data_IF_225452184991
#
_entry.id   IF_225452184991
#
_cell.length_a   1.000
_cell.length_b   1.000
_cell.length_c   1.000
_cell.angle_alpha   90.00
_cell.angle_beta   90.00
_cell.angle_gamma   90.00
#
_symmetry.space_group_name_H-M   'P 1'
#
loop_
_entity.id
_entity.type
_entity.pdbx_description
1 polymer ?
#
# COMPACT_ATOMS: atom_id res chain seq x y z
N UNK A 1 -70.04 -14.96 -40.82
CA UNK A 1 -68.80 -16.24 -40.93
C UNK A 1 -67.93 -15.59 -39.65
N UNK A 2 -68.62 -16.50 -38.81
CA UNK A 2 -67.37 -16.74 -37.56
C UNK A 2 -66.19 -17.67 -37.58
N UNK A 3 -64.88 -17.30 -37.68
CA UNK A 3 -63.91 -17.95 -37.48
C UNK A 3 -64.38 -19.35 -36.31
N UNK A 4 -63.70 -20.50 -36.63
CA UNK A 4 -63.72 -21.54 -35.77
C UNK A 4 -63.24 -21.34 -34.56
N UNK A 5 -62.79 -21.58 -33.61
CA UNK A 5 -61.99 -21.50 -32.42
C UNK A 5 -60.57 -22.56 -32.07
N UNK A 6 -60.47 -23.50 -33.42
CA UNK A 6 -59.57 -24.24 -33.81
C UNK A 6 -58.24 -23.39 -34.27
N UNK A 7 -58.50 -22.22 -35.16
CA UNK A 7 -57.57 -21.10 -36.23
C UNK A 7 -56.84 -20.63 -35.37
N UNK A 8 -57.58 -19.45 -34.20
CA UNK A 8 -56.97 -18.98 -33.06
C UNK A 8 -56.04 -19.69 -32.12
N UNK A 9 -56.24 -21.19 -32.04
CA UNK A 9 -55.66 -21.96 -31.23
C UNK A 9 -54.24 -22.07 -32.04
N UNK A 10 -54.00 -22.65 -32.75
CA UNK A 10 -53.25 -22.82 -34.03
C UNK A 10 -52.27 -21.22 -33.97
N UNK A 11 -52.38 -20.21 -34.22
CA UNK A 11 -52.18 -19.11 -34.03
C UNK A 11 -51.18 -18.41 -32.49
N UNK A 12 -51.92 -18.45 -31.17
CA UNK A 12 -51.67 -18.62 -30.37
C UNK A 12 -50.61 -19.69 -30.64
N UNK A 13 -50.63 -20.95 -30.37
CA UNK A 13 -49.35 -21.48 -30.51
C UNK A 13 -48.06 -21.41 -31.29
N UNK A 14 -48.72 -20.75 -32.35
CA UNK A 14 -47.45 -20.83 -33.57
C UNK A 14 -46.58 -19.03 -32.86
N UNK A 15 -47.22 -18.39 -32.46
CA UNK A 15 -46.59 -17.21 -31.90
C UNK A 15 -46.09 -17.72 -30.49
N UNK A 16 -46.36 -18.57 -29.83
CA UNK A 16 -45.84 -18.79 -28.45
C UNK A 16 -44.45 -19.46 -28.76
N UNK A 17 -44.32 -20.25 -29.87
CA UNK A 17 -43.22 -21.44 -30.02
C UNK A 17 -41.88 -19.82 -30.75
N UNK A 18 -42.84 -19.26 -31.95
CA UNK A 18 -41.81 -17.91 -31.61
C UNK A 18 -41.09 -17.23 -30.78
N UNK A 19 -42.07 -17.13 -30.11
CA UNK A 19 -41.58 -15.86 -29.07
C UNK A 19 -40.47 -16.99 -28.08
N UNK A 20 -40.43 -17.99 -27.89
CA UNK A 20 -39.94 -18.83 -27.15
C UNK A 20 -38.35 -19.35 -28.17
N UNK A 21 -38.23 -19.60 -29.29
CA UNK A 21 -37.04 -19.74 -30.13
C UNK A 21 -36.69 -18.11 -29.97
N UNK A 22 -37.06 -17.34 -30.01
CA UNK A 22 -36.58 -15.90 -29.80
C UNK A 22 -35.73 -15.79 -28.59
N UNK A 23 -36.26 -16.17 -27.46
CA UNK A 23 -35.94 -15.71 -26.19
C UNK A 23 -34.80 -16.70 -25.88
N UNK A 24 -34.67 -17.77 -26.01
CA UNK A 24 -34.04 -18.96 -26.50
C UNK A 24 -32.47 -18.42 -26.52
N UNK A 25 -32.48 -18.25 -28.53
CA UNK A 25 -31.86 -17.70 -29.34
C UNK A 25 -31.32 -16.57 -28.51
N UNK A 26 -31.93 -15.28 -27.57
CA UNK A 26 -31.68 -14.32 -27.50
C UNK A 26 -30.20 -14.68 -25.99
N UNK A 27 -30.93 -15.68 -25.04
CA UNK A 27 -30.46 -16.15 -23.69
C UNK A 27 -28.94 -17.17 -24.68
N UNK A 28 -28.85 -17.63 -25.32
CA UNK A 28 -27.79 -18.18 -25.91
C UNK A 28 -26.68 -17.29 -26.43
N UNK A 29 -26.99 -16.67 -27.32
CA UNK A 29 -25.89 -15.32 -27.86
C UNK A 29 -25.75 -14.40 -26.80
N UNK A 30 -26.46 -14.28 -25.69
CA UNK A 30 -25.91 -13.72 -24.36
C UNK A 30 -25.12 -14.37 -23.31
N UNK A 31 -25.24 -15.56 -23.57
CA UNK A 31 -24.26 -16.54 -22.44
C UNK A 31 -23.12 -16.78 -23.57
N UNK A 32 -23.19 -16.74 -24.66
CA UNK A 32 -21.99 -16.40 -26.04
C UNK A 32 -21.05 -15.30 -26.09
N UNK A 33 -21.44 -14.17 -25.49
CA UNK A 33 -21.29 -13.03 -25.62
C UNK A 33 -20.69 -12.89 -24.59
N UNK A 34 -21.27 -13.62 -23.46
CA UNK A 34 -20.54 -13.11 -21.74
C UNK A 34 -19.14 -14.67 -21.47
N UNK A 35 -19.32 -15.05 -22.36
CA UNK A 35 -18.27 -16.43 -22.45
C UNK A 35 -17.27 -15.47 -23.10
N UNK A 36 -17.34 -15.34 -24.15
CA UNK A 36 -15.74 -14.90 -25.12
C UNK A 36 -15.90 -13.72 -24.34
N UNK A 37 -16.37 -12.43 -23.40
CA UNK A 37 -15.78 -11.88 -22.43
C UNK A 37 -14.92 -12.40 -21.88
N UNK A 38 -15.57 -13.08 -20.79
CA UNK A 38 -14.69 -14.16 -20.12
C UNK A 38 -13.56 -14.65 -20.05
N UNK A 39 -13.42 -15.63 -21.43
CA UNK A 39 -12.30 -15.58 -22.66
C UNK A 39 -11.46 -14.52 -22.67
N UNK A 40 -11.63 -13.55 -23.03
CA UNK A 40 -11.35 -12.17 -23.59
C UNK A 40 -10.12 -11.56 -22.44
N UNK A 41 -11.33 -11.85 -21.13
CA UNK A 41 -10.44 -11.43 -20.01
C UNK A 41 -9.77 -11.99 -19.58
N UNK A 42 -9.83 -13.49 -19.32
CA UNK A 42 -8.81 -14.36 -19.03
C UNK A 42 -7.27 -14.20 -19.97
N UNK A 43 -7.04 -14.30 -21.16
CA UNK A 43 -6.53 -14.02 -21.73
C UNK A 43 -5.54 -12.05 -21.47
N UNK A 44 -6.69 -11.60 -21.79
CA UNK A 44 -6.01 -10.40 -21.18
C UNK A 44 -5.27 -10.28 -19.48
N UNK A 45 -5.40 -10.97 -18.64
CA UNK A 45 -4.86 -11.18 -17.46
C UNK A 45 -3.44 -12.26 -17.87
N UNK A 46 -3.66 -13.24 -18.39
CA UNK A 46 -2.63 -14.00 -18.88
C UNK A 46 -1.44 -13.36 -19.94
N UNK A 47 -1.89 -12.85 -20.83
CA UNK A 47 -1.00 -11.94 -21.36
C UNK A 47 -0.29 -10.83 -20.64
N UNK A 48 -0.81 -10.76 -19.48
CA UNK A 48 -0.23 -9.00 -18.65
C UNK A 48 -0.77 -7.76 -19.27
N UNK A 49 -2.16 -7.90 -20.59
CA UNK A 49 -2.59 -6.67 -21.28
C UNK A 49 -2.88 -5.88 -20.49
N UNK A 50 -3.84 -6.26 -18.86
CA UNK A 50 -3.82 -5.11 -17.88
C UNK A 50 -3.37 -5.28 -16.95
N UNK A 51 -2.39 -5.11 -16.72
CA UNK A 51 -0.72 -5.46 -16.02
C UNK A 51 -0.49 -3.76 -16.74
N UNK A 52 -1.00 -2.65 -16.22
CA UNK A 52 -0.24 -1.32 -16.37
C UNK A 52 1.15 -1.36 -15.68
N UNK A 53 1.94 -1.57 -16.50
CA UNK A 53 3.60 -2.22 -16.15
C UNK A 53 3.83 -0.96 -15.22
N UNK A 54 4.42 -1.50 -14.05
CA UNK A 54 5.39 -0.82 -13.32
C UNK A 54 6.26 0.04 -14.01
N UNK A 55 5.89 0.57 -15.36
CA UNK A 55 6.83 1.24 -15.83
C UNK A 55 7.41 2.66 -14.76
N UNK A 56 8.12 2.69 -14.23
CA UNK A 56 8.95 3.79 -13.96
C UNK A 56 8.03 4.82 -15.12
N UNK A 57 7.31 5.44 -14.78
CA UNK A 57 7.20 6.62 -15.80
C UNK A 57 7.99 8.01 -16.10
N UNK A 58 8.99 7.36 -16.88
CA UNK A 58 9.93 8.50 -16.91
C UNK A 58 9.41 10.06 -17.05
N UNK A 59 8.11 10.19 -17.11
CA UNK A 59 7.03 11.28 -16.66
C UNK A 59 6.72 11.81 -16.01
N UNK A 60 6.45 10.75 -14.64
CA UNK A 60 6.09 11.18 -13.28
C UNK A 60 7.24 11.77 -12.69
N UNK A 61 7.91 12.94 -12.67
CA UNK A 61 8.80 13.76 -12.83
C UNK A 61 8.73 14.63 -11.12
N UNK A 62 8.03 13.93 -10.08
CA UNK A 62 7.52 14.61 -9.15
C UNK A 62 9.40 14.30 -8.20
N UNK A 63 9.86 13.17 -8.48
CA UNK A 63 11.06 12.47 -8.04
C UNK A 63 12.27 13.24 -8.96
N UNK A 64 11.70 12.79 -10.12
CA UNK A 64 13.17 13.03 -11.02
C UNK A 64 13.16 14.97 -11.11
N UNK A 65 12.05 15.45 -11.47
CA UNK A 65 12.50 17.09 -11.07
C UNK A 65 13.43 17.07 -9.47
N UNK A 66 12.99 16.98 -8.30
CA UNK A 66 13.69 16.80 -7.07
C UNK A 66 14.74 16.09 -7.51
N UNK A 67 15.28 15.11 -8.18
CA UNK A 67 16.45 14.69 -8.23
C UNK A 67 17.02 15.20 -9.83
N UNK A 68 16.79 16.04 -10.48
CA UNK A 68 16.98 16.64 -11.67
C UNK A 68 17.37 18.22 -11.00
N UNK A 69 16.80 18.84 -10.35
CA UNK A 69 16.92 19.82 -9.46
C UNK A 69 18.04 19.81 -7.98
N UNK A 70 17.74 18.89 -7.59
CA UNK A 70 19.24 18.67 -6.36
C UNK A 70 20.47 18.32 -7.02
N UNK A 71 20.45 17.60 -7.92
CA UNK A 71 21.49 17.05 -8.85
C UNK A 71 22.08 18.22 -9.71
N UNK A 72 21.76 18.93 -10.80
CA UNK A 72 22.70 19.61 -11.69
C UNK A 72 22.75 21.28 -11.15
N UNK A 73 22.52 22.09 -10.10
CA UNK A 73 22.54 23.01 -10.61
C UNK A 73 22.95 23.28 -8.82
N UNK A 74 23.57 23.17 -7.99
CA UNK A 74 24.39 23.85 -6.66
C UNK A 74 24.28 24.99 -6.33
N UNK A 75 24.57 25.76 -7.43
CA UNK A 75 24.92 27.38 -7.69
C UNK A 75 23.47 28.59 -7.65
N UNK A 76 22.59 27.85 -8.06
CA UNK A 76 21.71 28.77 -9.22
C UNK A 76 19.98 28.53 -7.58
N UNK A 77 20.31 27.24 -7.07
CA UNK A 77 19.12 26.50 -5.83
C UNK A 77 19.49 27.08 -4.47
N UNK A 78 21.07 27.81 -4.38
CA UNK A 78 21.42 28.29 -2.99
C UNK A 78 19.89 29.40 -3.07
N UNK A 79 20.13 30.08 -3.69
CA UNK A 79 18.79 31.48 -2.78
C UNK A 79 17.16 30.90 -2.97
N UNK A 80 17.14 30.07 -3.69
CA UNK A 80 15.55 29.07 -3.65
C UNK A 80 15.63 28.19 -2.33
N UNK A 81 16.58 27.52 -1.76
CA UNK A 81 16.61 26.86 -1.25
C UNK A 81 17.08 27.51 0.45
N UNK A 82 17.26 28.60 0.23
CA UNK A 82 17.34 29.31 1.52
C UNK A 82 16.31 30.35 1.55
N UNK A 83 15.60 30.70 0.32
CA UNK A 83 13.90 31.18 0.85
C UNK A 83 12.93 30.20 0.97
N UNK A 84 13.27 28.79 0.69
CA UNK A 84 12.65 27.45 1.22
C UNK A 84 12.57 27.38 2.52
N UNK A 85 13.47 27.19 3.00
CA UNK A 85 13.80 27.08 4.18
C UNK A 85 13.23 28.37 5.26
N UNK A 86 13.86 29.43 4.63
CA UNK A 86 13.03 30.52 5.13
C UNK A 86 11.68 30.63 5.42
N UNK A 87 10.54 30.11 4.41
CA UNK A 87 9.08 29.81 4.23
C UNK A 87 9.07 28.26 5.36
N UNK A 88 9.93 27.36 5.21
CA UNK A 88 9.54 26.84 6.15
C UNK A 88 9.05 26.62 7.49
N UNK A 89 10.36 27.41 7.96
CA UNK A 89 10.66 27.78 9.39
C UNK A 89 9.36 29.26 10.07
N UNK A 90 9.01 29.68 9.52
CA UNK A 90 7.96 30.83 8.84
C UNK A 90 6.79 30.03 10.13
N UNK A 91 6.09 29.27 8.66
CA UNK A 91 4.91 28.64 8.57
C UNK A 91 5.22 27.54 10.23
N UNK A 92 6.05 27.10 10.33
CA UNK A 92 6.59 25.76 11.73
C UNK A 92 6.39 26.69 12.64
N UNK A 93 6.93 28.37 12.41
CA UNK A 93 6.69 29.07 13.87
C UNK A 93 5.02 29.29 13.91
N UNK A 94 4.51 29.80 12.95
CA UNK A 94 3.09 29.75 13.26
C UNK A 94 2.52 28.26 13.96
N UNK A 95 2.62 27.14 13.41
CA UNK A 95 2.33 25.96 13.93
C UNK A 95 2.70 25.66 15.22
N UNK A 96 3.63 26.05 15.26
CA UNK A 96 4.09 25.58 16.96
C UNK A 96 3.27 26.33 18.28
N UNK A 97 2.75 27.76 17.67
CA UNK A 97 1.82 28.61 18.94
C UNK A 97 0.21 27.41 18.68
N UNK A 98 -0.12 26.81 18.01
CA UNK A 98 -1.47 25.73 18.01
C UNK A 98 -1.48 24.67 17.75
N UNK A 99 -0.49 23.98 17.41
CA UNK A 99 0.00 22.94 17.84
C UNK A 99 1.57 22.27 17.74
N UNK A 100 2.18 22.59 19.30
CA UNK A 100 3.39 22.26 19.34
C UNK A 100 3.77 20.87 19.15
N UNK A 101 3.07 20.01 19.23
CA UNK A 101 3.24 18.37 19.15
C UNK A 101 3.84 18.24 17.77
N UNK A 102 3.21 18.41 16.74
CA UNK A 102 3.00 18.11 14.95
C UNK A 102 4.32 18.94 14.69
N UNK A 103 3.96 20.34 15.41
CA UNK A 103 5.49 21.22 14.72
C UNK A 103 7.08 20.32 15.06
N UNK A 104 6.61 19.62 16.46
CA UNK A 104 7.92 19.13 16.84
C UNK A 104 8.61 18.17 16.14
N UNK A 105 7.44 17.03 15.99
CA UNK A 105 7.54 16.14 14.67
C UNK A 105 8.02 16.66 13.38
N UNK A 106 7.66 17.92 12.66
CA UNK A 106 7.87 18.13 11.58
C UNK A 106 9.35 18.85 11.49
N UNK A 107 9.85 19.44 12.57
CA UNK A 107 11.01 19.92 13.04
C UNK A 107 12.07 18.59 13.11
N UNK A 108 11.84 17.97 13.64
CA UNK A 108 12.63 16.51 13.96
C UNK A 108 13.06 15.75 12.08
N UNK A 109 11.85 15.92 11.70
CA UNK A 109 11.87 15.12 10.54
C UNK A 109 12.49 16.14 9.15
N UNK A 110 12.61 17.50 9.47
CA UNK A 110 13.55 18.48 8.83
C UNK A 110 14.85 18.28 8.97
N UNK A 111 15.27 17.78 10.76
CA UNK A 111 16.58 17.42 11.49
C UNK A 111 17.12 16.33 10.39
N UNK A 112 16.62 16.18 9.94
CA UNK A 112 16.66 14.01 9.86
C UNK A 112 16.76 13.62 8.18
N UNK A 113 16.07 14.77 7.16
CA UNK A 113 15.95 15.26 5.55
C UNK A 113 16.74 16.03 5.64
N UNK A 114 17.64 17.55 5.88
CA UNK A 114 17.77 18.92 5.51
C UNK A 114 16.93 19.36 4.37
N UNK A 115 15.68 18.87 4.53
CA UNK A 115 14.79 19.26 3.22
C UNK A 115 13.54 20.05 3.73
N UNK A 116 13.35 21.18 3.25
CA UNK A 116 12.39 21.92 3.68
C UNK A 116 11.33 22.24 2.85
N UNK A 117 11.31 21.31 1.47
CA UNK A 117 10.14 21.11 0.79
C UNK A 117 9.17 20.15 1.52
N UNK A 118 10.26 18.99 2.00
CA UNK A 118 9.43 18.22 2.66
C UNK A 118 8.95 18.62 4.04
N UNK A 119 9.53 19.48 4.47
CA UNK A 119 8.53 20.28 5.84
C UNK A 119 7.95 21.33 5.30
N UNK A 120 7.74 21.76 4.31
CA UNK A 120 6.58 22.40 3.84
C UNK A 120 5.05 21.81 3.34
N UNK A 121 5.69 20.56 3.41
CA UNK A 121 4.05 19.55 2.62
C UNK A 121 3.50 18.69 3.70
N UNK A 122 5.02 18.90 4.88
CA UNK A 122 4.12 18.58 6.29
C UNK A 122 3.32 19.26 6.96
N UNK A 123 3.95 20.56 7.09
CA UNK A 123 3.18 21.43 7.15
C UNK A 123 1.61 22.11 6.90
N UNK A 124 1.18 21.95 5.13
CA UNK A 124 0.34 21.78 4.50
C UNK A 124 -0.64 21.12 4.90
N UNK A 125 -0.18 19.84 5.22
CA UNK A 125 -1.20 18.67 5.24
C UNK A 125 -1.86 19.01 6.87
N UNK A 126 -0.60 19.33 7.71
CA UNK A 126 -1.21 19.63 9.55
C UNK A 126 -1.78 20.82 9.59
N UNK A 127 -2.03 21.61 8.20
CA UNK A 127 -3.03 23.11 8.26
C UNK A 127 -4.47 22.46 7.91
N UNK A 128 -4.44 21.28 7.40
CA UNK A 128 -5.73 20.38 6.70
C UNK A 128 -6.26 20.43 8.14
N UNK A 129 -5.52 19.68 9.19
CA UNK A 129 -6.54 19.42 10.24
C UNK A 129 -6.49 20.39 11.29
N UNK A 130 -5.77 21.72 11.03
CA UNK A 130 -6.28 23.12 11.91
C UNK A 130 -7.24 23.70 10.72
N UNK A 131 -8.14 23.48 9.90
CA UNK A 131 -8.91 24.32 8.92
C UNK A 131 -9.82 24.80 9.34
N UNK A 132 -10.26 24.54 10.73
CA UNK A 132 -11.38 25.10 11.65
C UNK A 132 -10.85 26.21 12.36
N UNK A 133 -9.39 26.11 12.96
CA UNK A 133 -9.08 27.42 13.92
C UNK A 133 -8.86 28.35 12.89
N UNK A 134 -9.72 29.17 13.01
CA UNK A 134 -9.77 30.49 12.16
C UNK A 134 -8.58 31.60 12.48
N UNK A 135 -7.88 31.41 13.83
CA UNK A 135 -6.76 32.30 14.51
C UNK A 135 -5.52 31.90 13.59
N UNK A 136 -4.81 30.41 13.36
CA UNK A 136 -4.32 29.85 13.08
C UNK A 136 -4.16 29.86 11.40
N UNK A 137 -5.72 29.61 10.65
CA UNK A 137 -5.56 29.90 9.58
C UNK A 137 -5.64 31.96 9.13
N UNK A 138 -5.56 32.48 9.83
CA UNK A 138 -5.44 33.95 9.27
C UNK A 138 -4.19 34.30 9.76
N UNK A 139 -3.10 33.91 10.66
CA UNK A 139 -1.89 33.65 10.48
C UNK A 139 -1.19 33.27 9.46
N UNK A 140 -1.45 32.12 8.88
CA UNK A 140 -0.81 31.51 7.47
C UNK A 140 -0.61 31.86 6.46
N UNK A 141 -2.35 32.46 6.41
CA UNK A 141 -2.73 33.40 5.18
C UNK A 141 -1.98 34.61 4.97
N UNK A 142 -1.64 35.06 5.83
CA UNK A 142 -0.84 36.47 6.07
C UNK A 142 0.92 35.92 5.39
N UNK A 143 1.22 34.76 5.50
CA UNK A 143 2.68 34.57 5.03
C UNK A 143 2.37 33.93 3.67
N UNK A 144 1.03 33.09 3.22
CA UNK A 144 0.76 32.77 2.11
C UNK A 144 0.53 34.20 0.56
N UNK A 145 0.04 34.80 1.00
CA UNK A 145 0.33 36.15 0.09
C UNK A 145 1.33 36.86 -0.29
N UNK A 146 2.27 36.01 -0.31
CA UNK A 146 3.67 35.92 -0.73
C UNK A 146 3.73 34.93 -1.83
N UNK A 147 2.96 33.95 -1.95
CA UNK A 147 2.84 32.44 -2.65
C UNK A 147 2.02 32.17 -3.31
N UNK A 148 1.70 32.78 -4.31
CA UNK A 148 0.99 31.94 -5.46
C UNK A 148 1.69 30.27 -5.72
N UNK A 149 1.69 29.69 -5.57
CA UNK A 149 2.09 27.95 -5.80
C UNK A 149 0.62 27.07 -6.15
N UNK A 150 1.00 26.44 -7.18
CA UNK A 150 -0.23 25.74 -7.26
C UNK A 150 -0.32 24.46 -6.89
N UNK A 151 0.86 23.94 -6.01
CA UNK A 151 0.83 22.64 -5.64
C UNK A 151 0.20 22.51 -4.08
N UNK A 152 -1.22 21.77 -4.66
CA UNK A 152 -1.75 21.34 -3.43
C UNK A 152 -1.45 19.70 -3.30
N UNK A 153 -1.20 19.65 -1.42
CA UNK A 153 -0.79 18.39 -1.01
C UNK A 153 -2.25 17.30 -1.77
N UNK A 154 -1.98 16.08 -2.02
CA UNK A 154 -2.85 14.80 -2.17
C UNK A 154 -4.17 14.96 -1.25
N UNK A 155 -3.47 15.15 0.04
CA UNK A 155 -4.80 15.20 1.17
C UNK A 155 -5.47 16.55 1.52
N UNK A 156 -5.31 17.43 0.57
CA UNK A 156 -6.34 18.49 -0.03
C UNK A 156 -7.35 17.82 -1.30
N UNK A 157 -6.83 16.63 -1.72
CA UNK A 157 -7.85 16.45 -2.71
C UNK A 157 -8.67 14.78 -1.88
N UNK A 158 -7.83 14.67 -1.42
CA UNK A 158 -8.86 13.39 -0.53
C UNK A 158 -10.14 13.95 -0.30
N UNK A 159 -10.93 13.09 -0.20
CA UNK A 159 -12.54 13.33 0.59
C UNK A 159 -12.10 13.33 1.88
N UNK A 160 -12.06 14.47 2.92
CA UNK A 160 -11.70 14.88 4.06
C UNK A 160 -12.82 13.90 5.21
N UNK A 161 -13.68 13.65 4.70
CA UNK A 161 -14.84 12.54 5.27
C UNK A 161 -14.25 11.34 5.37
N UNK A 162 -13.84 10.83 4.47
CA UNK A 162 -13.39 9.49 3.81
C UNK A 162 -11.92 9.26 4.27
N UNK A 163 -11.28 10.58 4.65
CA UNK A 163 -9.78 10.30 5.14
C UNK A 163 -9.86 10.06 6.49
N UNK A 164 -10.88 10.83 7.48
CA UNK A 164 -11.01 10.97 8.97
C UNK A 164 -11.33 9.38 9.30
N UNK A 165 -12.46 9.23 8.18
CA UNK A 165 -12.76 7.46 8.57
C UNK A 165 -11.98 6.40 8.69
N UNK A 166 -11.11 6.74 7.23
CA UNK A 166 -9.90 5.78 7.17
C UNK A 166 -8.80 5.92 8.99
N UNK A 167 -8.41 6.98 8.71
CA UNK A 167 -7.77 7.91 9.69
C UNK A 167 -7.90 7.04 11.06
N UNK A 168 -9.29 7.16 11.52
CA UNK A 168 -9.90 6.21 12.83
C UNK A 168 -9.51 4.83 12.94
N UNK A 169 -9.59 4.44 11.83
CA UNK A 169 -9.55 3.04 11.49
C UNK A 169 -8.44 2.10 11.58
N UNK A 170 -7.29 3.15 11.46
CA UNK A 170 -5.87 2.92 11.27
C UNK A 170 -5.23 2.74 12.53
N UNK A 171 -5.91 4.29 13.24
CA UNK A 171 -5.67 4.53 15.12
C UNK A 171 -6.08 3.45 15.76
N UNK A 172 -7.33 2.49 15.57
CA UNK A 172 -7.88 1.43 16.45
C UNK A 172 -6.63 0.37 16.41
N UNK A 173 -5.72 -0.01 15.19
CA UNK A 173 -5.03 -0.92 15.11
C UNK A 173 -3.14 -0.49 15.38
N UNK A 174 -3.59 0.97 16.19
CA UNK A 174 -2.15 1.34 17.06
C UNK A 174 -1.36 0.57 16.96
N UNK A 175 -1.72 -0.36 18.40
CA UNK A 175 -0.60 -1.65 18.91
C UNK A 175 -0.95 -2.49 18.30
N UNK A 176 -1.31 -3.02 17.66
CA UNK A 176 -0.81 -4.05 16.56
C UNK A 176 0.26 -3.52 15.84
N UNK A 177 0.10 -2.05 15.03
CA UNK A 177 1.15 -2.07 14.37
C UNK A 177 2.51 -1.28 14.81
N UNK A 178 2.57 -1.20 16.39
CA UNK A 178 3.43 -1.02 17.28
C UNK A 178 4.33 -1.80 17.71
N UNK A 179 3.51 -2.99 17.67
CA UNK A 179 3.87 -4.14 18.01
C UNK A 179 4.77 -5.40 17.21
N UNK A 180 4.53 -4.75 15.83
CA UNK A 180 5.12 -5.23 14.11
C UNK A 180 5.83 -4.53 14.51
N UNK A 181 6.11 -3.30 14.42
CA UNK A 181 7.22 -2.50 14.61
C UNK A 181 8.50 -2.80 15.23
N UNK A 182 7.92 -3.25 16.54
CA UNK A 182 8.98 -3.54 17.46
C UNK A 182 9.29 -4.81 17.20
N UNK A 183 8.65 -5.54 16.62
CA UNK A 183 9.07 -7.56 16.23
C UNK A 183 10.01 -7.76 14.85
N UNK A 184 9.63 -6.48 13.94
CA UNK A 184 10.66 -6.27 12.64
C UNK A 184 11.40 -5.39 12.60
N UNK A 185 11.80 -4.59 13.67
CA UNK A 185 12.12 -3.20 13.66
C UNK A 185 12.12 -2.40 12.59
N UNK A 186 11.10 -2.50 11.99
CA UNK A 186 10.43 -1.45 10.46
C UNK A 186 9.80 -0.29 11.44
N UNK A 187 9.89 0.81 10.99
CA UNK A 187 9.50 2.15 12.25
C UNK A 187 7.74 1.84 11.32
N UNK A 188 7.07 2.10 12.67
CA UNK A 188 5.66 1.88 12.14
C UNK A 188 5.32 3.02 11.15
N UNK A 189 5.62 3.94 10.94
CA UNK A 189 5.05 4.82 9.57
C UNK A 189 5.59 4.19 8.38
N UNK A 190 6.38 3.10 8.17
CA UNK A 190 6.69 2.97 6.48
C UNK A 190 5.50 1.67 6.52
N UNK A 191 4.92 1.20 7.58
CA UNK A 191 4.27 -0.14 7.25
C UNK A 191 2.84 0.70 6.98
N UNK A 192 2.48 2.15 8.07
CA UNK A 192 0.73 2.79 7.72
C UNK A 192 1.08 3.24 6.20
N UNK A 193 2.11 3.43 6.02
CA UNK A 193 2.53 4.08 4.79
C UNK A 193 2.18 3.54 3.66
N UNK A 194 2.64 1.66 3.65
CA UNK A 194 1.96 0.98 2.48
C UNK A 194 0.55 0.66 2.66
N UNK A 195 0.09 0.43 3.93
CA UNK A 195 -1.29 0.31 4.49
C UNK A 195 -2.07 1.62 3.43
N UNK A 196 -1.54 3.26 3.75
CA UNK A 196 -2.14 3.83 3.20
C UNK A 196 -2.35 4.04 1.24
N UNK A 197 -1.16 3.55 0.76
CA UNK A 197 -0.67 3.46 -0.73
C UNK A 197 -1.89 2.32 -1.08
N UNK A 198 -2.05 1.23 -0.58
CA UNK A 198 -2.99 0.05 -0.86
C UNK A 198 -4.31 0.37 -0.91
N UNK A 199 -4.54 1.64 0.37
CA UNK A 199 -6.16 1.91 -0.02
C UNK A 199 -6.39 3.07 -0.38
N UNK A 200 -5.64 4.08 -0.96
CA UNK A 200 -5.58 5.29 -1.80
C UNK A 200 -5.84 4.35 -3.47
N UNK A 201 -4.80 3.56 -3.59
CA UNK A 201 -5.03 3.04 -5.11
C UNK A 201 -6.09 1.88 -4.74
N UNK A 202 -6.32 1.36 -4.64
CA UNK A 202 -8.25 1.00 -4.79
C UNK A 202 -9.08 1.84 -5.03
N UNK A 203 -9.09 2.66 -3.78
CA UNK A 203 -10.27 3.56 -4.10
C UNK A 203 -10.29 4.38 -5.99
N UNK A 204 -8.91 4.92 -6.40
CA UNK A 204 -8.81 5.41 -7.42
C UNK A 204 -8.16 5.04 -8.62
N UNK A 205 -7.99 3.69 -8.52
CA UNK A 205 -7.48 2.64 -9.62
C UNK A 205 -9.22 2.14 -10.53
N UNK A 206 -9.39 1.98 -11.72
CA UNK A 206 -9.94 1.77 -12.46
C UNK A 206 -9.77 0.55 -12.70
N UNK A 207 -8.91 -0.14 -12.57
CA UNK A 207 -8.49 -1.55 -12.72
C UNK A 207 -9.56 -2.25 -11.35
N UNK A 208 -9.15 -1.36 -10.18
CA UNK A 208 -10.02 -2.18 -8.95
C UNK A 208 -11.42 -2.07 -8.49
N UNK A 209 -12.13 -0.56 -9.44
CA UNK A 209 -13.82 -0.82 -9.63
C UNK A 209 -13.65 -2.34 -10.87
N UNK A 210 -13.10 -2.51 -11.66
CA UNK A 210 -13.84 -3.29 -12.76
C UNK A 210 -13.81 -4.66 -12.01
N UNK A 211 -12.46 -4.74 -11.23
CA UNK A 211 -12.75 -6.20 -10.15
C UNK A 211 -13.91 -6.33 -9.43
N UNK A 212 -14.78 -5.40 -9.16
CA UNK A 212 -15.17 -5.15 -8.25
C UNK A 212 -16.40 -5.67 -9.01
N UNK A 213 -16.77 -5.59 -10.00
CA UNK A 213 -17.57 -5.95 -10.94
C UNK A 213 -17.89 -7.92 -11.54
N UNK A 214 -16.81 -8.19 -11.47
CA UNK A 214 -15.63 -9.55 -12.18
C UNK A 214 -15.85 -10.03 -10.72
N UNK A 215 -15.95 -9.75 -9.88
CA UNK A 215 -15.75 -10.62 -8.38
C UNK A 215 -16.87 -12.04 -8.60
N UNK A 216 -17.61 -11.49 -8.56
CA UNK A 216 -17.92 -13.10 -8.43
C UNK A 216 -17.84 -14.25 -9.23
N UNK A 217 -16.84 -13.74 -10.11
CA UNK A 217 -16.19 -14.84 -11.28
C UNK A 217 -14.44 -15.10 -11.15
N UNK A 218 -14.32 -13.57 -10.89
CA UNK A 218 -12.67 -13.99 -10.15
C UNK A 218 -12.06 -15.27 -9.78
N UNK A 219 -12.87 -15.73 -8.68
CA UNK A 219 -12.69 -17.01 -8.57
C UNK A 219 -12.13 -18.35 -9.77
N UNK A 220 -12.64 -17.99 -10.82
CA UNK A 220 -12.53 -19.06 -12.12
C UNK A 220 -11.45 -18.39 -12.75
N UNK A 221 -11.68 -16.90 -12.85
CA UNK A 221 -10.55 -16.47 -14.24
C UNK A 221 -9.23 -15.81 -13.02
N UNK A 222 -9.08 -15.81 -12.32
CA UNK A 222 -7.69 -14.80 -11.30
C UNK A 222 -7.48 -15.76 -10.07
N UNK A 223 -7.55 -17.38 -10.42
CA UNK A 223 -6.89 -17.81 -8.74
C UNK A 223 -5.89 -16.77 -7.88
N UNK A 224 -4.94 -16.82 -8.79
CA UNK A 224 -3.63 -16.21 -7.70
C UNK A 224 -3.14 -14.60 -8.07
N UNK A 225 -4.17 -14.23 -8.03
CA UNK A 225 -4.03 -12.65 -8.15
C UNK A 225 -4.85 -12.03 -6.47
N UNK A 226 -5.04 -11.77 -5.98
CA UNK A 226 -5.82 -11.71 -4.81
C UNK A 226 -4.79 -11.46 -3.39
N UNK A 227 -4.84 -10.32 -3.11
CA UNK A 227 -4.16 -9.63 -2.43
C UNK A 227 -5.41 -9.54 -1.25
N UNK A 228 -4.78 -10.37 -0.04
CA UNK A 228 -5.18 -11.47 1.32
C UNK A 228 -4.54 -9.64 2.20
N UNK A 229 -5.83 -9.61 3.23
CA UNK A 229 -5.66 -8.43 4.75
C UNK A 229 -5.82 -7.27 4.00
N UNK A 230 -5.09 -6.29 5.00
CA UNK A 230 -5.71 -5.02 4.87
C UNK A 230 -4.78 -3.94 4.48
N UNK A 231 -3.38 -4.59 3.80
CA UNK A 231 -2.12 -4.64 2.81
C UNK A 231 -2.22 -4.88 1.75
N UNK A 232 -2.94 -5.71 1.16
CA UNK A 232 -3.73 -6.97 0.40
C UNK A 232 -2.24 -7.71 -0.75
N UNK A 233 -1.71 -8.22 0.52
CA UNK A 233 -0.36 -9.04 0.00
C UNK A 233 -0.88 -10.56 -0.78
N UNK A 234 -0.12 -10.69 -1.24
CA UNK A 234 -0.35 -11.93 -2.42
C UNK A 234 -0.23 -12.85 -2.03
N UNK A 235 -0.76 -13.80 -2.19
CA UNK A 235 -0.23 -15.23 -1.67
C UNK A 235 1.18 -16.03 -1.59
N UNK A 236 1.46 -15.75 -3.14
CA UNK A 236 2.95 -16.25 -3.12
C UNK A 236 4.10 -14.92 -2.62
N UNK A 237 3.73 -13.97 -2.18
CA UNK A 237 4.41 -12.86 -1.82
C UNK A 237 4.34 -13.66 -0.28
N UNK A 238 3.30 -13.86 0.59
CA UNK A 238 3.57 -14.20 1.56
C UNK A 238 4.47 -15.75 1.99
N UNK A 239 4.12 -16.49 1.27
CA UNK A 239 5.12 -17.79 1.08
C UNK A 239 6.55 -17.36 0.94
N UNK A 240 6.58 -16.49 -0.14
CA UNK A 240 7.92 -16.13 -0.28
C UNK A 240 8.53 -15.40 1.22
N UNK A 241 8.00 -14.65 1.88
CA UNK A 241 8.45 -13.77 3.02
C UNK A 241 8.92 -14.83 4.20
N UNK A 242 7.88 -15.97 3.77
CA UNK A 242 8.55 -16.98 4.77
C UNK A 242 9.24 -18.29 4.68
N UNK A 243 9.18 -17.82 3.56
CA UNK A 243 10.71 -18.89 2.95
C UNK A 243 12.38 -18.07 3.20
N UNK A 244 12.04 -16.62 2.57
CA UNK A 244 12.99 -16.21 2.98
C UNK A 244 13.79 -15.69 4.59
N UNK A 245 12.34 -15.65 5.29
CA UNK A 245 13.07 -15.95 6.41
C UNK A 245 14.06 -17.19 7.39
N UNK A 246 13.72 -17.94 6.54
CA UNK A 246 14.27 -19.35 6.83
C UNK A 246 15.59 -19.94 6.12
N UNK A 247 16.27 -18.59 5.23
CA UNK A 247 17.15 -19.34 3.94
C UNK A 247 18.09 -18.49 3.87
N UNK A 248 18.48 -18.15 4.33
CA UNK A 248 20.64 -17.56 4.74
C UNK A 248 21.22 -17.38 3.53
N UNK A 249 21.18 -18.04 2.19
CA UNK A 249 21.33 -17.83 1.04
C UNK A 249 20.53 -16.98 0.44
N UNK A 250 19.66 -16.74 0.49
CA UNK A 250 18.20 -16.05 -0.26
C UNK A 250 19.19 -14.10 0.15
N UNK A 251 18.93 -13.51 -0.47
CA UNK A 251 19.33 -11.77 -0.57
C UNK A 251 18.39 -10.95 0.43
N UNK A 252 17.45 -11.83 0.36
CA UNK A 252 16.07 -10.80 0.91
C UNK A 252 16.27 -11.62 2.43
N UNK A 253 16.99 -12.65 3.17
CA UNK A 253 17.84 -12.88 4.66
C UNK A 253 17.88 -11.56 5.39
N UNK A 254 16.78 -11.51 6.26
CA UNK A 254 17.12 -10.20 7.22
C UNK A 254 18.13 -10.35 8.19
N UNK A 255 18.23 -11.99 9.16
CA UNK A 255 19.31 -12.29 9.90
C UNK A 255 18.24 -13.21 10.64
N UNK A 256 19.27 -14.32 11.57
CA UNK A 256 19.06 -15.38 11.91
C UNK A 256 17.74 -14.78 13.34
N UNK A 257 17.91 -13.83 13.96
CA UNK A 257 17.25 -13.54 14.88
C UNK A 257 15.76 -13.89 14.54
N UNK A 258 15.09 -13.60 12.66
CA UNK A 258 14.12 -13.58 12.08
C UNK A 258 13.41 -15.28 11.78
N UNK A 259 14.75 -15.66 12.09
CA UNK A 259 14.37 -17.58 11.51
C UNK A 259 12.68 -18.35 12.27
N UNK A 260 12.82 -17.97 13.40
CA UNK A 260 11.56 -18.67 14.76
C UNK A 260 10.27 -17.64 13.88
N UNK A 261 10.30 -16.28 13.14
CA UNK A 261 9.06 -15.73 12.89
C UNK A 261 8.44 -16.50 12.10
N UNK A 262 7.33 -16.46 12.50
CA UNK A 262 6.28 -17.04 11.03
C UNK A 262 6.57 -18.48 10.79
N UNK A 263 6.96 -19.30 12.22
CA UNK A 263 7.18 -20.89 12.04
C UNK A 263 5.53 -21.60 12.26
N UNK A 264 5.91 -22.40 11.13
CA UNK A 264 4.90 -23.46 11.14
C UNK A 264 5.22 -24.43 11.85
N UNK A 265 4.65 -25.55 12.59
CA UNK A 265 5.62 -26.81 13.10
C UNK A 265 6.30 -27.52 12.63
N UNK A 266 7.26 -27.76 12.89
CA UNK A 266 7.93 -28.22 12.01
C UNK A 266 8.17 -30.04 11.84
N UNK A 267 6.60 -30.28 12.29
CA UNK A 267 6.05 -31.72 11.88
C UNK A 267 5.56 -31.75 10.43
N UNK A 268 5.80 -30.95 9.36
CA UNK A 268 5.11 -30.95 7.86
C UNK A 268 7.05 -31.53 7.32
N UNK A 269 6.67 -33.03 7.12
CA UNK A 269 7.47 -33.44 5.99
C UNK A 269 7.57 -33.09 4.65
N UNK A 270 8.57 -32.66 4.06
CA UNK A 270 9.10 -32.17 2.93
C UNK A 270 8.40 -32.50 1.90
N UNK A 271 7.89 -33.86 1.83
CA UNK A 271 7.40 -34.30 0.85
C UNK A 271 5.87 -35.14 0.52
N UNK A 272 4.83 -34.51 0.59
CA UNK A 272 3.62 -34.20 0.83
C UNK A 272 3.15 -33.51 0.35
N UNK A 273 2.06 -33.22 -1.18
CA UNK A 273 1.51 -31.89 -1.75
C UNK A 273 0.32 -31.32 -0.45
N UNK A 274 -0.20 -32.13 0.15
CA UNK A 274 -0.78 -32.05 1.12
C UNK A 274 -0.38 -30.95 2.06
N UNK A 275 0.39 -31.03 2.44
CA UNK A 275 1.20 -30.58 3.27
C UNK A 275 1.72 -28.68 3.10
N UNK A 276 2.22 -28.57 1.82
CA UNK A 276 1.74 -27.29 0.46
C UNK A 276 0.78 -26.73 0.65
N UNK A 277 -0.59 -27.37 0.39
CA UNK A 277 -2.10 -26.86 0.50
C UNK A 277 -2.28 -26.67 1.82
N UNK A 278 -1.91 -27.15 2.76
CA UNK A 278 -2.36 -27.09 4.19
C UNK A 278 -1.29 -25.61 4.47
N UNK A 279 -0.05 -25.64 4.17
CA UNK A 279 0.63 -24.77 4.86
C UNK A 279 -0.30 -23.19 3.97
N UNK A 280 -0.20 -23.15 2.96
CA UNK A 280 -0.59 -22.44 1.95
C UNK A 280 -2.03 -21.71 2.53
N UNK A 281 -2.97 -22.80 2.87
CA UNK A 281 -4.17 -22.31 3.59
C UNK A 281 -3.91 -21.71 4.78
N UNK A 282 -2.76 -21.96 5.92
CA UNK A 282 -2.84 -21.57 6.96
C UNK A 282 -2.44 -19.98 6.91
N UNK A 283 -1.33 -19.91 6.14
CA UNK A 283 -0.79 -18.56 5.69
C UNK A 283 -2.56 -17.40 4.96
N UNK A 284 -2.72 -18.24 4.36
CA UNK A 284 -4.03 -17.04 3.60
C UNK A 284 -5.07 -17.09 5.06
N UNK A 285 -5.25 -17.82 5.86
CA UNK A 285 -6.47 -17.38 7.46
C UNK A 285 -5.81 -16.45 8.34
N UNK A 286 -4.75 -16.55 8.45
CA UNK A 286 -3.87 -15.63 9.15
C UNK A 286 -4.25 -14.26 8.54
N UNK A 287 -4.11 -13.71 7.46
CA UNK A 287 -4.11 -12.89 6.72
C UNK A 287 -5.35 -12.31 6.56
N UNK A 288 -6.44 -13.22 6.15
CA UNK A 288 -7.91 -12.63 6.16
C UNK A 288 -8.86 -13.12 7.88
N UNK A 289 -7.05 -13.06 8.73
CA UNK A 289 -8.40 -13.34 10.35
C UNK A 289 -9.18 -11.82 10.52
N UNK A 290 -11.03 -12.03 10.88
CA UNK A 290 -11.53 -10.84 11.00
C UNK A 290 -11.12 -10.49 12.08
N UNK A 291 -11.13 -9.45 12.13
CA UNK A 291 -10.90 -8.07 13.27
C UNK A 291 -9.48 -8.24 14.14
N UNK A 292 -8.59 -8.68 13.70
CA UNK A 292 -7.15 -8.68 14.02
C UNK A 292 -6.55 -8.94 12.54
N UNK A 293 -5.81 -7.81 12.73
CA UNK A 293 -4.89 -7.07 11.57
C UNK A 293 -3.54 -7.49 11.40
N UNK A 294 -3.17 -7.38 12.87
CA UNK A 294 -1.48 -8.38 12.88
C UNK A 294 -0.54 -8.38 12.30
N UNK A 295 -1.14 -9.83 11.83
CA UNK A 295 -0.25 -10.63 10.35
C UNK A 295 -0.44 -9.81 9.36
N UNK A 296 -1.35 -9.26 8.94
CA UNK A 296 -1.03 -8.59 7.51
C UNK A 296 -0.22 -7.10 7.40
N UNK A 297 -0.12 -7.02 8.89
CA UNK A 297 1.02 -6.00 9.03
C UNK A 297 2.18 -6.28 9.62
N UNK A 298 2.14 -7.45 9.66
CA UNK A 298 3.82 -8.52 10.29
C UNK A 298 4.33 -8.94 9.10
N UNK A 299 3.50 -9.77 7.78
CA UNK A 299 3.90 -9.60 6.43
C UNK A 299 4.27 -8.15 6.08
N UNK A 300 3.53 -7.43 5.84
CA UNK A 300 4.26 -5.79 5.80
C UNK A 300 5.70 -5.46 6.10
N UNK A 301 5.79 -5.77 7.68
CA UNK A 301 7.09 -5.19 8.27
C UNK A 301 8.27 -6.58 7.54
N UNK A 302 7.61 -7.29 7.55
CA UNK A 302 8.90 -8.48 7.24
C UNK A 302 9.24 -7.99 5.58
N UNK A 303 7.91 -7.47 5.05
CA UNK A 303 8.47 -7.91 3.43
C UNK A 303 9.25 -6.38 3.10
N UNK A 304 8.89 -5.62 4.37
CA UNK A 304 9.87 -3.91 3.90
C UNK A 304 11.66 -4.72 4.48
N UNK A 305 11.73 -5.27 5.55
CA UNK A 305 12.89 -5.72 6.27
C UNK A 305 13.13 -6.22 5.23
N UNK A 306 13.35 -7.23 4.64
CA UNK A 306 13.56 -7.99 3.63
C UNK A 306 14.27 -7.02 2.25
N UNK A 307 13.25 -6.16 1.75
CA UNK A 307 13.81 -5.21 0.90
C UNK A 307 15.17 -4.40 1.32
N UNK A 308 15.01 -3.79 3.00
CA UNK A 308 15.91 -3.36 2.77
C UNK A 308 17.63 -4.20 3.32
N UNK A 309 17.05 -5.35 3.66
CA UNK A 309 18.13 -6.39 3.80
C UNK A 309 19.02 -6.76 2.41
N UNK A 310 18.20 -6.78 1.55
CA UNK A 310 18.85 -6.87 -0.01
C UNK A 310 19.54 -5.79 -0.26
N UNK A 311 19.07 -4.70 0.10
CA UNK A 311 19.42 -3.58 -0.40
C UNK A 311 20.88 -3.40 -0.13
N UNK A 312 20.38 -2.71 1.43
CA UNK A 312 22.21 -3.34 1.84
C UNK A 312 23.04 -3.87 1.97
N UNK A 313 22.68 -4.84 1.75
CA UNK A 313 23.79 -6.33 1.67
C UNK A 313 24.41 -5.59 -0.43
N UNK A 314 23.33 -5.37 -0.88
CA UNK A 314 23.84 -5.16 -2.26
C UNK A 314 25.08 -3.38 -2.27
N UNK A 315 25.31 -2.71 -1.00
CA UNK A 315 25.96 -1.94 -0.97
C UNK A 315 25.19 -0.20 -1.22
N UNK A 316 23.49 -0.34 -0.96
CA UNK A 316 22.60 0.88 -1.79
C UNK A 316 21.87 0.74 -0.22
N UNK A 317 21.75 1.52 0.55
CA UNK A 317 21.10 2.04 1.73
C UNK A 317 19.66 2.79 1.36
N UNK A 318 18.51 2.33 1.43
CA UNK A 318 17.46 2.62 1.38
C UNK A 318 16.47 3.15 2.60
N UNK A 319 17.31 3.33 3.35
CA UNK A 319 16.61 3.24 4.72
C UNK A 319 15.73 4.62 5.01
N UNK A 320 16.27 5.71 4.54
CA UNK A 320 14.98 6.85 4.37
C UNK A 320 14.83 7.49 2.80
N UNK A 321 14.14 6.03 1.98
CA UNK A 321 13.81 6.32 0.65
C UNK A 321 12.29 5.64 0.61
N UNK A 322 11.22 6.50 1.37
CA UNK A 322 9.82 5.75 1.58
C UNK A 322 9.04 5.48 0.03
N UNK A 323 9.92 6.27 -0.91
CA UNK A 323 9.22 6.18 -2.23
C UNK A 323 10.08 4.82 -2.75
N UNK A 324 11.02 4.45 -2.81
CA UNK A 324 11.69 3.52 -2.68
C UNK A 324 11.09 2.02 -2.52
N UNK A 325 10.91 2.24 -1.20
CA UNK A 325 10.32 1.30 -0.38
C UNK A 325 8.82 0.70 -0.44
N UNK A 326 8.03 1.86 -0.94
CA UNK A 326 6.54 1.67 -1.14
C UNK A 326 6.29 1.38 -3.17
N UNK A 327 7.74 1.70 -3.63
CA UNK A 327 7.96 1.27 -5.23
C UNK A 327 8.38 -0.32 -5.06
N UNK A 328 9.02 -0.94 -3.96
CA UNK A 328 9.35 -2.30 -4.08
C UNK A 328 8.46 -2.98 -3.49
N UNK A 329 7.61 -2.63 -2.38
CA UNK A 329 6.31 -3.47 -1.30
C UNK A 329 5.21 -3.60 -2.77
N UNK A 330 5.25 -2.62 -3.75
CA UNK A 330 4.21 -2.64 -4.79
C UNK A 330 4.46 -3.26 -6.35
N UNK A 331 5.80 -3.35 -6.31
CA UNK A 331 6.35 -4.53 -7.70
C UNK A 331 6.51 -5.61 -7.49
N UNK A 332 6.93 -5.77 -6.17
CA UNK A 332 7.39 -7.29 -5.42
C UNK A 332 8.80 -7.80 -5.56
N UNK A 333 8.95 -8.83 -4.79
CA UNK A 333 10.67 -9.49 -4.94
C UNK A 333 10.97 -9.77 -6.13
N UNK A 334 10.14 -10.12 -7.61
CA UNK A 334 10.83 -10.55 -8.81
C UNK A 334 11.97 -9.06 -9.54
N UNK A 335 11.14 -7.42 -9.22
CA UNK A 335 11.48 -6.65 -9.42
C UNK A 335 12.43 -5.93 -8.78
N UNK A 336 12.52 -6.39 -7.83
CA UNK A 336 13.21 -5.87 -6.61
C UNK A 336 15.31 -6.24 -7.35
N UNK A 337 16.19 -4.85 -7.65
CA UNK A 337 17.14 -4.94 -8.29
C UNK A 337 17.82 -3.57 -7.55
N UNK A 338 18.68 -3.75 -6.67
CA UNK A 338 19.19 -3.02 -6.06
C UNK A 338 20.50 -2.44 -7.11
N UNK A 339 20.23 -1.04 -6.72
CA UNK A 339 21.21 -0.13 -8.20
C UNK A 339 21.82 1.35 -6.72
N UNK A 340 22.63 1.92 -7.62
CA UNK A 340 22.92 3.23 -7.11
C UNK A 340 21.79 4.81 -7.53
N UNK A 341 20.63 4.47 -8.08
CA UNK A 341 20.64 5.49 -8.40
C UNK A 341 18.84 4.88 -8.56
N UNK A 342 17.55 4.32 -7.51
CA UNK A 342 16.69 3.65 -7.53
C UNK A 342 15.57 4.85 -8.18
N UNK A 343 14.42 4.50 -9.03
CA UNK A 343 13.79 5.50 -8.90
C UNK A 343 12.56 4.91 -8.42
N UNK A 344 11.50 5.95 -8.28
CA UNK A 344 10.27 5.52 -7.53
C UNK A 344 9.03 5.19 -8.83
N UNK A 345 8.53 4.41 -8.18
CA UNK A 345 7.48 4.40 -9.08
C UNK A 345 6.36 2.97 -8.81
N UNK A 346 5.89 1.86 -9.61
CA UNK A 346 4.77 0.94 -8.86
C UNK A 346 3.90 1.75 -9.88
N UNK A 347 2.40 1.49 -9.41
CA UNK A 347 1.41 1.42 -10.35
C UNK A 347 0.77 2.52 -10.40
N UNK A 348 0.55 3.36 -11.31
CA UNK A 348 0.09 4.46 -11.49
C UNK A 348 -1.49 4.79 -11.27
N UNK A 349 -2.20 5.81 -11.13
CA UNK A 349 -3.31 6.02 -10.98
C UNK A 349 -3.55 7.65 -10.08
N UNK A 350 -4.75 8.16 -11.03
CA UNK A 350 -5.17 9.33 -10.83
C UNK A 350 -5.90 9.69 -9.98
N UNK A 351 -5.73 10.55 -8.99
CA UNK A 351 -6.16 11.64 -8.08
C UNK A 351 -6.54 12.59 -8.57
N UNK A 352 -7.71 13.36 -8.85
CA UNK A 352 -7.94 14.45 -9.44
C UNK A 352 -7.75 14.87 -10.68
N UNK A 353 -7.00 15.44 -11.04
CA UNK A 353 -6.07 15.61 -12.31
C UNK A 353 -4.52 15.36 -12.10
N UNK A 354 -4.30 15.04 -11.36
CA UNK A 354 -2.92 14.63 -11.19
C UNK A 354 -2.56 13.14 -10.87
N UNK A 355 -1.88 12.32 -12.02
CA UNK A 355 -1.05 10.96 -11.90
C UNK A 355 -0.01 11.14 -10.58
N UNK A 356 -0.54 9.34 -10.15
CA UNK A 356 0.45 9.46 -9.04
C UNK A 356 0.88 7.89 -9.04
N UNK A 357 2.49 7.75 -8.53
CA UNK A 357 3.26 6.42 -8.73
C UNK A 357 2.35 5.67 -7.32
N UNK A 358 2.36 4.64 -7.35
CA UNK A 358 2.61 3.79 -5.53
C UNK A 358 3.48 4.71 -4.52
N UNK A 359 4.91 4.32 -5.52
CA UNK A 359 6.22 5.08 -4.62
C UNK A 359 6.08 6.31 -4.09
N UNK A 360 5.34 7.56 -5.39
CA UNK A 360 4.56 8.35 -4.93
C UNK A 360 4.02 8.95 -4.07
N UNK A 361 3.09 8.66 -4.08
CA UNK A 361 2.23 8.07 -2.79
C UNK A 361 2.39 7.89 -1.06
N UNK A 362 3.17 6.86 -1.54
CA UNK A 362 3.93 6.58 0.26
C UNK A 362 4.87 7.47 0.30
N UNK A 363 5.66 8.56 -0.43
CA UNK A 363 6.35 9.56 -0.23
C UNK A 363 5.08 10.74 0.38
N UNK A 364 4.54 11.09 -0.26
CA UNK A 364 3.83 11.80 -0.02
C UNK A 364 3.56 11.83 1.59
N UNK A 365 2.55 10.88 1.87
CA UNK A 365 2.19 10.12 3.11
C UNK A 365 3.67 10.13 4.20
N UNK A 366 4.08 9.82 3.86
CA UNK A 366 5.39 9.45 4.87
C UNK A 366 6.13 10.95 5.54
N UNK A 367 5.54 12.19 4.19
CA UNK A 367 6.09 13.38 4.92
C UNK A 367 5.13 14.46 5.19
N UNK A 368 3.82 13.85 4.77
CA UNK A 368 2.26 14.66 5.02
C UNK A 368 2.20 15.07 6.18
N UNK A 369 2.76 14.54 7.27
CA UNK A 369 2.31 15.16 8.57
C UNK A 369 0.85 14.31 8.89
N UNK A 370 0.76 13.99 8.18
CA UNK A 370 -0.98 12.94 8.64
C UNK A 370 -0.29 11.70 9.73
N UNK A 371 -1.15 11.93 10.65
CA UNK A 371 -1.19 10.38 11.83
C UNK A 371 0.45 10.77 12.17
N UNK A 372 1.09 11.83 12.47
CA UNK A 372 2.28 12.27 12.77
C UNK A 372 2.55 12.14 14.21
N UNK A 373 1.33 12.27 15.12
CA UNK A 373 1.30 12.35 16.80
C UNK A 373 1.58 10.76 16.66
N UNK A 374 0.68 9.75 16.02
CA UNK A 374 0.68 8.67 16.28
C UNK A 374 1.88 7.34 15.95
N UNK A 375 2.26 8.01 15.00
CA UNK A 375 3.08 6.98 14.21
C UNK A 375 4.10 8.01 13.61
N UNK A 376 4.96 8.85 14.49
CA UNK A 376 6.17 9.54 14.47
C UNK A 376 6.95 9.43 13.50
N UNK A 377 8.26 9.76 12.60
CA UNK A 377 9.14 9.79 11.72
C UNK A 377 10.36 9.54 12.94
N UNK A 378 10.91 8.57 13.04
CA UNK A 378 12.18 8.74 13.74
C UNK A 378 13.57 8.42 13.26
N UNK A 379 14.36 8.74 14.03
CA UNK A 379 15.88 8.64 13.40
C UNK A 379 16.64 7.31 13.04
N UNK A 380 15.63 6.20 13.27
CA UNK A 380 16.20 4.92 12.51
C UNK A 380 14.98 4.36 12.02
N UNK A 381 14.31 4.19 10.76
CA UNK A 381 13.71 3.49 9.66
C UNK A 381 13.87 2.42 9.81
N UNK A 382 14.78 1.21 10.21
CA UNK A 382 15.11 0.34 10.46
C UNK A 382 16.48 0.10 11.59
N UNK A 383 15.40 -0.70 13.03
CA UNK A 383 16.39 -1.15 14.03
C UNK A 383 17.56 -1.70 13.85
N UNK A 384 18.49 -2.10 13.82
CA UNK A 384 19.94 -2.77 13.66
C UNK A 384 19.08 -4.33 14.51
N UNK A 385 19.39 -5.36 13.91
CA UNK A 385 19.44 -6.63 14.87
C UNK A 385 19.85 -7.05 16.15
N UNK A 386 20.80 -6.99 15.96
CA UNK A 386 21.37 -7.05 18.12
C UNK A 386 20.29 -5.71 18.40
N UNK A 387 20.15 -4.44 18.22
CA UNK A 387 19.02 -3.84 19.28
C UNK A 387 17.85 -4.80 19.13
N UNK A 388 17.34 -5.09 18.12
CA UNK A 388 16.35 -6.21 18.46
C UNK A 388 16.16 -6.67 19.04
N UNK A 389 17.64 -7.74 19.44
CA UNK A 389 17.81 -9.05 19.90
C UNK A 389 17.77 -8.52 21.32
N UNK A 390 18.73 -7.32 21.75
CA UNK A 390 18.92 -7.08 23.19
C UNK A 390 16.90 -6.50 23.63
N UNK A 391 16.39 -5.78 23.01
CA UNK A 391 15.00 -5.05 23.62
C UNK A 391 13.76 -6.11 23.40
N UNK A 392 13.99 -7.29 22.55
CA UNK A 392 12.35 -7.70 22.22
C UNK A 392 12.52 -9.09 22.72
N UNK A 393 13.31 -9.57 23.80
CA UNK A 393 13.44 -11.03 24.21
C UNK A 393 11.98 -11.76 24.07
N UNK A 394 11.29 -10.42 25.12
CA UNK A 394 9.87 -10.90 25.64
C UNK A 394 9.06 -10.70 24.83
N UNK A 395 9.24 -10.34 24.07
CA UNK A 395 8.39 -9.90 22.61
C UNK A 395 8.02 -11.35 21.68
N UNK A 396 9.22 -11.24 21.62
CA UNK A 396 9.17 -12.88 20.48
C UNK A 396 8.25 -14.05 21.51
N UNK A 397 9.09 -14.10 22.72
CA UNK A 397 8.16 -14.89 23.19
C UNK A 397 6.36 -14.99 23.35
N UNK A 398 6.48 -13.65 23.17
CA UNK A 398 4.83 -13.45 23.33
C UNK A 398 4.33 -13.72 21.77
N UNK A 399 4.79 -13.39 20.88
CA UNK A 399 4.69 -13.91 19.28
C UNK A 399 4.64 -15.51 18.96
N UNK A 400 5.93 -15.91 19.60
CA UNK A 400 5.71 -17.56 19.54
C UNK A 400 4.11 -18.51 20.49
N UNK A 401 4.24 -17.59 21.33
CA UNK A 401 3.07 -18.04 22.37
C UNK A 401 2.09 -18.11 21.60
N UNK A 402 1.19 -16.84 20.48
CA UNK A 402 0.45 -16.40 19.84
C UNK A 402 0.49 -17.58 18.83
N UNK A 403 1.47 -17.80 18.28
CA UNK A 403 1.76 -18.89 16.95
C UNK A 403 1.32 -19.87 17.19
N UNK A 404 1.58 -20.43 18.84
CA UNK A 404 1.02 -22.05 19.01
C UNK A 404 -0.51 -22.14 19.23
N UNK A 405 -0.74 -20.86 19.74
CA UNK A 405 -2.14 -20.87 20.58
C UNK A 405 -3.23 -21.24 19.50
N UNK A 406 -2.81 -20.33 18.21
CA UNK A 406 -3.11 -20.22 17.21
C UNK A 406 -3.00 -21.89 16.41
N UNK A 407 -2.19 -22.16 16.63
CA UNK A 407 -1.80 -23.83 15.86
C UNK A 407 -2.81 -25.06 16.47
N UNK A 408 -2.89 -24.23 17.97
CA UNK A 408 -4.08 -25.18 18.82
C UNK A 408 -5.33 -25.12 18.36
N UNK A 409 -5.57 -23.63 17.85
CA UNK A 409 -7.25 -23.84 17.49
C UNK A 409 -7.44 -24.52 16.32
N UNK A 410 -6.70 -24.61 15.38
CA UNK A 410 -7.11 -25.34 13.97
C UNK A 410 -6.73 -26.97 14.24
N UNK A 411 -6.78 -27.80 14.94
CA UNK A 411 -6.29 -29.19 15.44
C UNK A 411 -8.04 -29.32 16.16
N UNK A 412 -8.49 -28.76 16.61
CA UNK A 412 -10.03 -29.02 17.08
C UNK A 412 -10.95 -28.76 16.35
#
# INVERSE_FOLDING_TARGET
>A
MSESPITEIKFKKRRFRKFFKISYLTIIHGLAIFGAFLIFTALAVHFKWTNQSGTTDINNRYFDELADKYGKDQLQDSVALIWQQDQFFQKLGVLAKYNPVDARNIYSSFEITQDATIGLRMLDAVSLILKDNKAYQKELKKLDKVQKGKDQSIYAWSNYKVWDEFSKAVLRDKSAIDSVSRITGVESRLIVMCLVGEQVRMFNSGREKFKQYVYPFSRVILPNSRGYGVTSILEHTALRIERNLKNSRSPFYPGNYFEKCLNYNDSFPELIVDSIEAHKHKTIQRLIKGGDHFYSYLYTGFLLRQYYSQWVMAGHDISYRPEVLGTLFNIGFEKSAPNAHPKAGGSTFKIGEKDYTFGGLCFEFYYSGEMMKEFPITRKTFIPVKELERNNTIYLEKVKKLMEEDSLEVVL
#
